data_IF_656757719703
#
_entry.id   IF_656757719703
#
_cell.length_a   1.000
_cell.length_b   1.000
_cell.length_c   1.000
_cell.angle_alpha   90.00
_cell.angle_beta   90.00
_cell.angle_gamma   90.00
#
_symmetry.space_group_name_H-M   'P 1'
#
loop_
_entity.id
_entity.type
_entity.pdbx_description
1 polymer ?
#
# COMPACT_ATOMS: atom_id res chain seq x y z
N UNK A 1 10.98 -5.22 -3.70
CA UNK A 1 9.55 -5.62 -3.14
C UNK A 1 8.92 -5.12 -3.48
N UNK A 2 7.61 -5.40 -4.13
CA UNK A 2 6.27 -4.00 -4.92
C UNK A 2 5.14 -4.46 -3.71
N UNK A 3 4.19 -3.58 -3.06
CA UNK A 3 3.63 -3.59 -2.14
C UNK A 3 1.96 -2.53 -3.00
N UNK A 4 1.24 -3.53 -2.80
CA UNK A 4 -0.09 -3.04 -3.96
C UNK A 4 -1.61 -3.40 -3.00
N UNK A 5 -2.47 -2.50 -2.76
CA UNK A 5 -3.08 -2.25 -2.20
C UNK A 5 -4.45 -2.27 -3.28
N UNK A 6 -5.51 -3.03 -3.66
CA UNK A 6 -6.15 -3.46 -4.57
C UNK A 6 -7.85 -3.28 -4.17
N UNK A 7 -8.84 -2.67 -5.23
CA UNK A 7 -10.12 -2.88 -4.91
C UNK A 7 -10.62 -2.74 -6.23
N UNK A 8 -11.54 -3.71 -5.98
CA UNK A 8 -12.14 -4.29 -7.51
C UNK A 8 -11.05 -4.71 -8.36
N UNK A 9 -9.88 -4.80 -8.38
CA UNK A 9 -8.64 -5.32 -9.67
C UNK A 9 -7.74 -3.83 -9.68
N UNK A 10 -8.34 -2.38 -9.48
CA UNK A 10 -7.53 -1.54 -9.58
C UNK A 10 -6.89 -1.27 -8.06
N UNK A 11 -5.70 -0.11 -7.77
CA UNK A 11 -5.06 0.22 -6.81
C UNK A 11 -6.04 1.09 -6.22
N UNK A 12 -6.03 0.89 -4.83
CA UNK A 12 -6.64 1.81 -4.00
C UNK A 12 -5.75 3.06 -4.09
N UNK A 13 -6.28 4.42 -3.07
CA UNK A 13 -5.78 5.57 -3.17
C UNK A 13 -5.70 5.26 -1.47
N UNK A 14 -3.91 5.62 -1.55
CA UNK A 14 -3.21 5.77 0.24
C UNK A 14 -2.28 7.29 0.07
N UNK A 15 -2.36 7.35 0.85
CA UNK A 15 -1.32 8.79 1.24
C UNK A 15 -0.33 8.11 2.23
N UNK A 16 0.78 8.22 1.61
CA UNK A 16 2.34 7.46 2.52
C UNK A 16 2.78 8.69 3.63
N UNK A 17 2.87 7.93 4.67
CA UNK A 17 2.73 9.34 6.07
C UNK A 17 4.35 9.02 6.14
N UNK A 18 5.05 8.03 6.55
CA UNK A 18 6.40 7.35 7.20
C UNK A 18 6.91 6.53 6.09
N UNK A 19 8.76 6.80 6.34
CA UNK A 19 9.26 5.19 6.07
C UNK A 19 10.33 5.57 6.73
N UNK A 20 10.69 4.35 6.94
CA UNK A 20 11.81 4.01 8.00
C UNK A 20 11.73 4.32 9.18
N UNK A 21 10.43 4.65 9.71
CA UNK A 21 10.17 5.43 10.99
C UNK A 21 10.38 7.23 10.83
N UNK A 22 10.74 7.72 9.88
CA UNK A 22 10.57 8.97 9.68
C UNK A 22 9.40 9.19 9.32
N UNK A 23 8.63 10.17 9.83
CA UNK A 23 7.53 10.74 9.16
C UNK A 23 7.85 11.96 8.41
N UNK A 24 6.84 11.71 7.22
CA UNK A 24 7.04 12.89 6.11
C UNK A 24 6.59 14.42 6.38
N UNK A 25 7.25 15.53 6.33
CA UNK A 25 6.29 16.70 5.95
C UNK A 25 5.27 16.56 5.31
N UNK A 26 4.19 17.21 6.00
CA UNK A 26 2.88 17.43 5.30
C UNK A 26 2.58 17.61 4.21
N UNK A 27 3.61 18.63 3.50
CA UNK A 27 3.60 18.57 2.23
C UNK A 27 4.34 17.72 1.10
N UNK A 28 4.41 17.01 1.46
CA UNK A 28 5.35 15.82 1.10
C UNK A 28 3.74 14.56 0.91
N UNK A 29 3.38 14.47 1.81
CA UNK A 29 2.17 13.60 1.48
C UNK A 29 0.92 13.75 1.07
N UNK A 30 1.50 13.09 -0.15
CA UNK A 30 0.26 13.46 -1.18
C UNK A 30 -0.48 11.82 -1.34
N UNK A 31 -2.16 11.95 -1.78
CA UNK A 31 -2.38 11.13 -2.21
C UNK A 31 -2.00 10.46 -3.63
N UNK A 32 -2.21 9.08 -3.85
CA UNK A 32 -1.49 8.17 -4.91
C UNK A 32 -2.18 7.03 -5.06
N UNK A 33 -1.62 6.49 -6.24
CA UNK A 33 -2.13 5.02 -6.43
C UNK A 33 -1.55 4.01 -4.96
N UNK A 34 -2.17 3.42 -4.40
CA UNK A 34 -1.80 2.53 -3.44
C UNK A 34 -0.68 1.35 -4.00
N UNK A 35 0.74 1.82 -4.57
CA UNK A 35 1.16 0.95 -5.11
C UNK A 35 2.44 1.82 -5.03
N UNK A 36 3.62 0.48 -3.65
CA UNK A 36 4.69 1.39 -3.93
C UNK A 36 5.79 -0.12 -3.71
N UNK A 37 7.15 0.82 -4.45
CA UNK A 37 8.65 -0.49 -4.45
C UNK A 37 8.67 -0.21 -3.01
N UNK A 38 9.09 -1.07 -2.39
CA UNK A 38 10.04 -1.07 -1.15
C UNK A 38 11.16 -1.81 -1.22
N UNK A 39 12.39 -1.45 -1.07
CA UNK A 39 13.59 -2.26 -0.27
C UNK A 39 13.58 -3.14 0.75
N UNK A 40 14.93 -4.54 1.07
CA UNK A 40 14.09 -5.14 2.66
C UNK A 40 14.81 -4.54 3.10
N UNK A 41 14.39 -4.50 4.84
CA UNK A 41 15.08 -4.17 5.82
C UNK A 41 13.92 -2.78 5.95
N UNK A 42 13.47 -1.96 4.45
CA UNK A 42 12.06 -1.04 4.46
C UNK A 42 10.97 -0.88 5.31
N UNK A 43 10.65 -0.19 6.09
CA UNK A 43 9.14 0.11 6.48
C UNK A 43 8.18 1.20 5.82
N UNK A 44 6.86 1.02 5.66
CA UNK A 44 6.05 1.92 5.20
C UNK A 44 4.97 2.13 5.71
N UNK A 45 4.70 3.92 6.30
CA UNK A 45 3.39 3.51 6.94
C UNK A 45 2.54 4.52 5.50
N UNK A 46 1.13 4.05 5.40
CA UNK A 46 0.20 4.48 4.49
C UNK A 46 -1.32 5.13 5.03
N UNK A 47 -1.64 5.64 4.56
CA UNK A 47 -3.05 6.22 5.37
C UNK A 47 -3.93 5.69 3.57
N UNK A 48 -5.16 5.18 4.56
CA UNK A 48 -6.05 4.61 3.71
C UNK A 48 -7.53 5.27 4.02
N UNK A 49 -8.39 5.73 3.18
CA UNK A 49 -9.99 5.83 3.09
C UNK A 49 -10.39 4.61 2.51
N UNK A 50 -10.80 3.76 3.41
CA UNK A 50 -11.63 2.82 2.94
C UNK A 50 -12.90 3.62 3.10
N UNK A 51 -13.69 3.00 1.99
CA UNK A 51 -15.07 2.74 1.87
C UNK A 51 -15.39 1.02 1.62
N UNK A 52 -17.05 1.11 1.74
CA UNK A 52 -17.34 -0.52 2.82
C UNK A 52 -17.10 -1.01 0.97
N UNK A 53 -16.39 -2.23 1.36
CA UNK A 53 -15.87 -3.21 0.14
C UNK A 53 -14.95 -4.25 0.71
N UNK A 54 -14.45 -4.92 -0.13
CA UNK A 54 -13.55 -5.90 -0.15
C UNK A 54 -11.93 -5.38 -1.18
N UNK A 55 -10.96 -5.22 -0.23
CA UNK A 55 -9.68 -4.97 -0.57
C UNK A 55 -8.77 -6.31 -0.17
N UNK A 56 -7.73 -6.14 -1.48
CA UNK A 56 -6.41 -6.74 -1.16
C UNK A 56 -5.13 -6.50 -1.40
N UNK A 57 -4.55 -6.50 -0.09
CA UNK A 57 -3.40 -6.83 -0.25
C UNK A 57 -1.80 -7.59 -0.54
N UNK A 58 -1.36 -6.77 -1.84
CA UNK A 58 -0.57 -8.10 -2.51
C UNK A 58 0.70 -7.59 -2.30
N UNK A 59 2.15 -8.56 -1.85
CA UNK A 59 3.23 -8.16 -2.07
C UNK A 59 3.86 -8.87 -2.56
N UNK A 60 4.70 -8.73 -3.93
CA UNK A 60 5.32 -9.32 -4.94
C UNK A 60 6.89 -8.85 -4.94
N UNK A 61 7.47 -10.29 -5.09
CA UNK A 61 9.22 -9.75 -5.15
C UNK A 61 9.06 -9.93 -6.55
N UNK A 62 9.03 -10.40 -7.65
CA UNK A 62 8.45 -10.11 -9.37
C UNK A 62 7.19 -10.22 -9.79
N UNK A 63 7.10 -10.05 -10.73
CA UNK A 63 5.67 -9.90 -11.35
C UNK A 63 4.63 -10.82 -11.46
N UNK A 64 5.88 -12.32 -11.21
CA UNK A 64 4.80 -13.66 -11.01
C UNK A 64 5.12 -14.19 -9.66
N UNK A 65 6.04 -13.86 -9.13
CA UNK A 65 6.29 -14.20 -7.80
C UNK A 65 5.22 -13.30 -6.61
N UNK A 66 4.50 -13.99 -6.25
CA UNK A 66 3.70 -13.06 -4.92
C UNK A 66 4.02 -13.97 -3.55
N UNK A 67 4.62 -12.75 -2.64
CA UNK A 67 5.31 -13.82 -1.38
C UNK A 67 3.92 -13.21 -0.48
N UNK A 68 3.03 -12.34 -0.35
CA UNK A 68 1.91 -12.38 0.40
C UNK A 68 0.66 -12.00 0.02
N UNK A 69 -0.52 -12.13 0.24
CA UNK A 69 -1.46 -11.26 -0.11
C UNK A 69 -2.97 -11.72 1.46
N UNK A 70 -3.08 -10.78 1.48
CA UNK A 70 -4.63 -10.72 2.41
C UNK A 70 -5.83 -9.74 1.86
N UNK A 71 -6.86 -10.86 2.16
CA UNK A 71 -7.89 -9.57 1.95
C UNK A 71 -8.41 -9.02 3.06
N UNK A 72 -8.74 -7.79 3.13
CA UNK A 72 -9.74 -6.97 4.05
C UNK A 72 -10.73 -6.77 3.77
N UNK A 73 -11.99 -6.62 4.94
CA UNK A 73 -13.11 -6.27 3.92
C UNK A 73 -13.03 -5.11 5.25
N UNK A 74 -13.85 -3.89 4.68
CA UNK A 74 -14.18 -2.69 5.14
C UNK A 74 -16.22 -2.76 5.09
N UNK A 75 -16.26 -2.38 6.21
CA UNK A 75 -17.40 -2.39 6.76
C UNK A 75 -18.24 -1.22 6.59
#
# INVERSE_FOLDING_TARGET
MRVTLLRDRAPATWRVTATDGYTHPAAEQRDGPATSSMGVGTTLDAQVILTPGEYRLVMTVSPKDTVYQRTLRAE
#
